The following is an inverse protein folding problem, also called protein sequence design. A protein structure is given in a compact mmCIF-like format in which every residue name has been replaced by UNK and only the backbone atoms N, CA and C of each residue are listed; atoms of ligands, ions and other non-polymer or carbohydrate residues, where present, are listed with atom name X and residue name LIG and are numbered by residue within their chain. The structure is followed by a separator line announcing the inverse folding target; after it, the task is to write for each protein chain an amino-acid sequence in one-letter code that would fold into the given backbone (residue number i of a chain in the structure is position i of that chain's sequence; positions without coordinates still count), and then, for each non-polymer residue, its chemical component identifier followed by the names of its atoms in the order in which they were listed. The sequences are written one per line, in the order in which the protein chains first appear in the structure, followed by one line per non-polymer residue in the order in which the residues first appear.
data_IF_432645622663
#
_entry.id   IF_432645622663
#
_cell.length_a   1.000
_cell.length_b   1.000
_cell.length_c   1.000
_cell.angle_alpha   90.00
_cell.angle_beta   90.00
_cell.angle_gamma   90.00
#
_symmetry.space_group_name_H-M   'P 1'
#
loop_
_entity.id
_entity.type
_entity.pdbx_description
1 polymer ?
#
# COMPACT_ATOMS: atom_id res chain seq x y z
N UNK A 1 -13.26 6.03 -8.61
CA UNK A 1 -12.78 7.51 -8.00
C UNK A 1 -11.52 7.60 -7.27
N UNK A 2 -11.13 8.71 -7.36
CA UNK A 2 -9.70 8.70 -6.80
C UNK A 2 -10.40 9.79 -5.70
N UNK A 3 -9.70 9.02 -4.27
CA UNK A 3 -10.17 9.68 -3.12
C UNK A 3 -9.20 11.03 -2.29
N UNK A 4 -7.60 10.37 -2.59
CA UNK A 4 -6.72 11.15 -1.75
C UNK A 4 -5.16 11.17 -3.27
N UNK A 5 -4.87 12.01 -3.60
CA UNK A 5 -3.90 12.04 -4.26
C UNK A 5 -2.27 13.25 -3.31
N UNK A 6 -1.59 12.79 -3.07
CA UNK A 6 -0.29 13.13 -2.03
C UNK A 6 1.04 12.33 -2.28
N UNK A 7 1.52 13.37 -1.55
CA UNK A 7 3.23 12.77 -1.72
C UNK A 7 3.66 11.29 -0.68
N UNK A 8 4.41 10.74 -0.96
CA UNK A 8 4.30 9.63 -0.04
C UNK A 8 6.14 9.37 0.12
N UNK A 9 6.55 8.64 1.17
CA UNK A 9 7.74 7.90 1.31
C UNK A 9 7.91 6.53 1.02
N UNK A 10 8.58 6.09 0.18
CA UNK A 10 8.11 4.39 -0.13
C UNK A 10 9.25 4.06 0.46
N UNK A 11 8.99 2.58 1.00
CA UNK A 11 10.00 1.65 1.44
C UNK A 11 9.74 0.20 0.64
N UNK A 12 11.00 -0.02 -0.03
CA UNK A 12 10.56 -1.85 -0.77
C UNK A 12 10.36 -2.40 0.31
N UNK A 13 9.83 -3.63 0.31
CA UNK A 13 10.08 -4.24 1.92
C UNK A 13 10.60 -5.60 1.41
N UNK A 14 10.20 -6.41 0.15
CA UNK A 14 10.89 -7.54 -0.64
C UNK A 14 9.85 -8.10 -1.81
N UNK A 15 10.42 -8.63 -2.15
CA UNK A 15 9.46 -9.44 -3.54
C UNK A 15 9.69 -10.78 -3.02
N UNK A 16 8.66 -11.81 -2.94
CA UNK A 16 8.07 -12.83 -2.55
C UNK A 16 7.91 -13.56 -3.57
N UNK A 17 8.19 -15.39 -3.88
CA UNK A 17 7.84 -15.92 -4.87
C UNK A 17 6.87 -16.86 -4.24
N UNK A 18 5.58 -17.29 -4.77
CA UNK A 18 4.62 -18.23 -4.74
C UNK A 18 4.56 -19.33 -5.84
N UNK A 19 3.95 -20.56 -5.48
CA UNK A 19 3.69 -21.59 -6.04
C UNK A 19 2.01 -21.27 -6.40
N UNK A 20 1.85 -21.13 -7.74
CA UNK A 20 0.68 -21.20 -8.30
C UNK A 20 -0.11 -22.64 -8.61
N UNK A 21 -1.18 -22.61 -9.44
CA UNK A 21 -2.07 -24.13 -9.27
C UNK A 21 -1.69 -24.09 -10.94
N UNK A 22 -1.11 -23.03 -11.73
CA UNK A 22 -0.54 -23.05 -12.88
C UNK A 22 0.45 -22.08 -12.76
N UNK A 23 1.31 -22.24 -12.35
CA UNK A 23 2.67 -21.60 -12.60
C UNK A 23 3.55 -20.43 -10.92
N UNK A 24 4.47 -20.21 -11.44
CA UNK A 24 4.64 -19.22 -10.15
C UNK A 24 4.56 -17.87 -10.06
N UNK A 25 3.90 -17.54 -9.27
CA UNK A 25 3.50 -16.04 -9.03
C UNK A 25 4.49 -15.11 -7.99
N UNK A 26 4.63 -13.44 -8.45
CA UNK A 26 5.24 -12.63 -7.46
C UNK A 26 4.83 -11.73 -6.96
N UNK A 27 4.78 -11.84 -5.35
CA UNK A 27 4.00 -10.86 -4.66
C UNK A 27 5.60 -9.81 -4.22
N UNK A 28 4.79 -8.17 -4.49
CA UNK A 28 5.98 -7.67 -4.40
C UNK A 28 5.18 -6.23 -3.51
N UNK A 29 6.34 -6.30 -2.09
CA UNK A 29 5.30 -5.95 -1.10
C UNK A 29 6.20 -4.29 -0.87
N UNK A 30 5.35 -3.45 -0.67
CA UNK A 30 5.53 -2.21 -0.70
C UNK A 30 5.25 -1.49 0.46
N UNK A 31 5.53 -0.25 1.17
CA UNK A 31 5.03 0.34 2.38
C UNK A 31 5.35 1.73 1.76
N UNK A 32 4.04 2.99 2.01
CA UNK A 32 3.73 3.86 1.53
C UNK A 32 3.73 4.51 2.91
N UNK A 33 4.37 5.83 3.08
CA UNK A 33 4.08 6.62 4.67
C UNK A 33 3.29 8.13 3.97
N UNK A 34 2.40 8.53 4.07
CA UNK A 34 1.74 9.26 3.66
C UNK A 34 1.67 10.61 5.07
N UNK A 35 1.28 11.86 5.23
CA UNK A 35 1.18 12.49 5.82
C UNK A 35 -0.42 12.50 6.60
N UNK A 36 -0.78 11.99 7.50
CA UNK A 36 -2.06 11.33 8.19
C UNK A 36 -3.25 12.32 7.96
N UNK A 37 -4.33 11.85 6.69
CA UNK A 37 -5.43 12.35 6.05
C UNK A 37 -6.26 12.58 7.43
N UNK A 38 -6.81 13.60 7.69
CA UNK A 38 -8.10 14.45 8.98
C UNK A 38 -9.06 13.78 8.31
N UNK A 39 -9.66 13.83 6.93
CA UNK A 39 -10.94 13.62 6.80
C UNK A 39 -11.12 12.69 5.90
N UNK A 40 -10.48 11.89 5.71
CA UNK A 40 -10.82 10.63 4.70
C UNK A 40 -9.85 9.66 5.30
N UNK A 41 -10.86 8.74 5.41
CA UNK A 41 -10.44 7.04 6.15
C UNK A 41 -9.99 6.27 4.52
N UNK A 42 -8.28 5.44 5.11
CA UNK A 42 -8.03 4.69 4.36
C UNK A 42 -8.11 3.39 4.86
N UNK A 43 -8.31 2.43 3.78
CA UNK A 43 -9.02 1.07 4.27
C UNK A 43 -8.48 -0.08 3.01
N UNK A 44 -8.26 -0.98 3.56
CA UNK A 44 -7.73 -2.51 3.00
C UNK A 44 -8.73 -2.76 1.58
N UNK A 45 -9.93 -2.23 1.52
CA UNK A 45 -10.90 -2.29 0.05
C UNK A 45 -10.40 -1.09 -1.01
N UNK A 46 -9.38 -0.11 -0.53
CA UNK A 46 -9.14 1.11 -1.18
C UNK A 46 -7.58 0.50 -1.77
N UNK A 47 -7.31 1.16 -3.10
CA UNK A 47 -6.04 1.00 -3.61
C UNK A 47 -4.99 1.99 -3.72
N UNK A 48 -4.16 1.63 -3.85
CA UNK A 48 -2.74 2.84 -3.94
C UNK A 48 -2.01 2.69 -5.92
N UNK A 49 -2.61 3.65 -6.53
CA UNK A 49 -2.05 3.84 -7.61
C UNK A 49 -0.45 4.76 -7.51
N UNK A 50 0.65 3.67 -8.03
CA UNK A 50 2.10 4.44 -8.17
C UNK A 50 2.30 3.88 -9.25
N UNK A 51 3.04 4.67 -10.09
CA UNK A 51 3.80 4.20 -11.38
C UNK A 51 3.15 3.66 -12.36
N UNK A 52 2.22 4.35 -12.72
CA UNK A 52 1.03 3.29 -13.61
C UNK A 52 0.49 1.75 -12.98
N UNK A 53 0.61 1.53 -11.76
CA UNK A 53 0.41 0.22 -11.38
C UNK A 53 -0.39 0.45 -9.84
N UNK A 54 -1.20 -0.88 -9.90
CA UNK A 54 -2.08 -0.74 -9.10
C UNK A 54 -2.00 -1.75 -7.61
N UNK A 55 -1.58 -1.16 -6.01
CA UNK A 55 -1.43 -2.18 -5.45
C UNK A 55 -2.35 -2.03 -4.49
N UNK A 56 -2.82 -3.79 -3.96
CA UNK A 56 -4.20 -3.65 -3.04
C UNK A 56 -3.21 -3.05 -1.95
N UNK A 57 -4.09 -3.23 -1.18
CA UNK A 57 -4.00 -2.62 0.52
C UNK A 57 -3.96 -3.44 1.52
N UNK A 58 -3.04 -4.03 2.23
CA UNK A 58 -2.86 -5.05 3.16
C UNK A 58 -3.43 -4.35 4.65
N UNK A 59 -2.66 -3.18 4.59
CA UNK A 59 -3.28 -2.55 5.81
C UNK A 59 -2.98 -1.35 5.99
N UNK A 60 -3.45 0.05 6.77
CA UNK A 60 -3.53 0.97 6.69
C UNK A 60 -3.50 1.22 8.53
N UNK A 61 -2.03 2.18 9.12
CA UNK A 61 -1.73 2.42 10.39
C UNK A 61 -1.22 3.79 10.37
N UNK A 62 -2.37 4.27 11.86
CA UNK A 62 -1.81 5.79 12.40
C UNK A 62 -0.64 5.11 13.16
N UNK A 63 0.62 5.91 12.82
CA UNK A 63 1.90 5.36 13.58
C UNK A 63 1.97 6.26 14.71
N UNK A 64 2.21 5.64 16.11
CA UNK A 64 2.41 6.49 16.92
C UNK A 64 0.87 7.07 17.26
N UNK A 65 -0.48 7.00 16.76
CA UNK A 65 -1.34 7.40 17.29
C UNK A 65 -1.68 9.12 17.20
N UNK A 66 -0.60 9.63 16.88
CA UNK A 66 -0.82 11.56 16.83
C UNK A 66 -0.88 11.96 15.62
N UNK A 67 -1.48 11.13 14.63
CA UNK A 67 -2.37 11.74 13.50
C UNK A 67 -1.01 12.14 12.53
N UNK A 68 0.52 11.72 12.50
CA UNK A 68 0.92 12.26 11.64
C UNK A 68 1.65 11.79 10.51
N UNK A 69 1.62 10.30 10.75
CA UNK A 69 1.51 9.54 9.62
C UNK A 69 1.29 8.53 9.28
N UNK A 70 1.04 8.19 8.20
CA UNK A 70 -0.26 6.73 8.15
C UNK A 70 0.67 5.99 7.39
N UNK A 71 0.82 4.87 7.41
CA UNK A 71 1.50 3.73 6.99
C UNK A 71 0.72 3.07 6.14
N UNK A 72 0.79 2.70 5.13
CA UNK A 72 0.03 2.20 4.62
C UNK A 72 1.09 0.54 3.91
N UNK A 73 0.52 -0.73 4.17
CA UNK A 73 1.80 -1.29 3.30
C UNK A 73 0.79 -2.43 2.72
N UNK A 74 1.46 -2.60 1.61
CA UNK A 74 0.56 -2.89 -0.01
C UNK A 74 1.24 -4.25 -0.38
N UNK A 75 0.30 -4.92 -1.71
CA UNK A 75 0.75 -5.83 -2.32
C UNK A 75 0.85 -5.70 -3.72
N UNK A 76 1.64 -6.08 -4.60
CA UNK A 76 1.18 -5.97 -6.51
C UNK A 76 1.45 -7.30 -6.31
N UNK A 77 0.29 -8.35 -6.83
CA UNK A 77 1.05 -9.56 -7.23
C UNK A 77 0.94 -9.56 -8.88
N UNK A 78 1.96 -10.04 -9.07
CA UNK A 78 2.71 -10.15 -10.82
C UNK A 78 2.02 -11.64 -11.40
#
# INVERSE_FOLDING_TARGET
KTVLKTKAKILNVRGEEFELANGKGIKIAKTFYIRFPKSIEITEDDKVLYKNKIYNIIYANNIEEMNVYLEIKTEYVK
#
